data_IF_905826980763
#
_entry.id   IF_905826980763
#
_cell.length_a   1.000
_cell.length_b   1.000
_cell.length_c   1.000
_cell.angle_alpha   90.00
_cell.angle_beta   90.00
_cell.angle_gamma   90.00
#
_symmetry.space_group_name_H-M   'P 1'
#
loop_
_entity.id
_entity.type
_entity.pdbx_description
1 polymer ?
#
# COMPACT_ATOMS: atom_id res chain seq x y z
N UNK A 1 6.64 54.97 -13.09
CA UNK A 1 7.80 53.86 -11.93
C UNK A 1 6.34 53.67 -11.27
N UNK A 2 6.33 52.19 -10.86
CA UNK A 2 4.96 51.92 -9.83
C UNK A 2 6.21 51.45 -8.99
N UNK A 3 6.17 50.97 -7.82
CA UNK A 3 6.65 51.27 -6.41
C UNK A 3 6.96 49.38 -6.26
N UNK A 4 8.38 49.01 -6.44
CA UNK A 4 8.20 47.75 -5.82
C UNK A 4 7.83 47.14 -4.51
N UNK A 5 6.54 46.57 -4.22
CA UNK A 5 6.38 45.59 -3.13
C UNK A 5 7.57 44.71 -2.52
N UNK A 6 8.32 45.41 -1.31
CA UNK A 6 8.83 44.40 -1.06
C UNK A 6 8.41 42.92 -0.03
N UNK A 7 8.54 41.79 -0.95
CA UNK A 7 8.30 40.61 0.07
C UNK A 7 8.37 40.49 1.30
N UNK A 8 7.71 40.74 2.36
CA UNK A 8 7.88 40.41 3.78
C UNK A 8 8.35 38.97 4.07
N UNK A 9 9.37 38.76 4.01
CA UNK A 9 10.20 37.25 4.64
C UNK A 9 8.99 36.93 5.70
N UNK A 10 8.35 35.42 5.73
CA UNK A 10 7.32 34.78 6.42
C UNK A 10 8.37 34.32 7.55
N UNK A 11 9.78 33.94 6.96
CA UNK A 11 10.16 33.00 7.60
C UNK A 11 10.88 32.92 9.11
N UNK A 12 10.30 35.07 9.16
CA UNK A 12 10.66 35.45 10.41
C UNK A 12 9.24 35.30 11.43
N UNK A 13 8.12 35.07 10.96
CA UNK A 13 7.12 34.92 11.94
C UNK A 13 6.84 33.32 12.06
N UNK A 14 8.03 32.74 11.67
CA UNK A 14 7.87 31.57 12.44
C UNK A 14 9.11 30.79 12.91
N UNK A 15 9.22 31.30 14.25
CA UNK A 15 10.31 31.66 14.45
C UNK A 15 10.57 30.43 15.48
N UNK A 16 12.50 29.24 14.55
CA UNK A 16 12.66 28.40 14.44
C UNK A 16 13.02 28.29 16.22
N UNK A 17 12.09 27.65 17.21
CA UNK A 17 12.25 27.41 18.72
C UNK A 17 13.66 26.69 18.31
N UNK A 18 14.79 26.89 18.71
CA UNK A 18 15.82 26.16 19.41
C UNK A 18 15.64 25.14 20.29
N UNK A 19 15.15 24.02 19.95
CA UNK A 19 14.72 22.85 20.90
C UNK A 19 16.10 22.64 21.74
N UNK A 20 15.88 22.66 22.92
CA UNK A 20 17.17 22.56 24.18
C UNK A 20 17.72 20.91 23.57
N UNK A 21 18.90 20.95 23.46
CA UNK A 21 19.66 19.64 23.37
C UNK A 21 18.66 18.12 24.73
N UNK A 22 17.93 19.17 26.05
CA UNK A 22 17.04 18.32 26.65
C UNK A 22 15.68 17.50 25.79
N UNK A 23 15.40 18.20 25.48
CA UNK A 23 14.14 17.98 24.86
C UNK A 23 14.37 16.74 24.03
N UNK A 24 15.81 16.75 22.77
CA UNK A 24 15.60 15.79 22.04
C UNK A 24 16.31 14.97 22.64
N UNK A 25 17.02 14.88 23.77
CA UNK A 25 17.32 13.66 24.51
C UNK A 25 16.59 12.72 25.27
N UNK A 26 15.09 13.98 26.02
CA UNK A 26 13.66 13.60 25.95
C UNK A 26 13.67 12.38 24.97
N UNK A 27 12.99 12.88 23.61
CA UNK A 27 12.38 12.73 22.71
C UNK A 27 13.06 11.28 22.49
N UNK A 28 13.95 11.12 22.41
CA UNK A 28 15.29 9.96 22.13
C UNK A 28 15.08 8.99 22.77
N UNK A 29 15.20 9.14 24.08
CA UNK A 29 14.93 8.02 25.11
C UNK A 29 13.47 7.58 25.17
N UNK A 30 12.07 8.36 24.97
CA UNK A 30 10.97 8.05 24.58
C UNK A 30 11.04 7.02 23.56
N UNK A 31 11.62 7.80 22.25
CA UNK A 31 11.44 7.03 20.71
C UNK A 31 12.56 5.46 21.65
N UNK A 32 13.36 5.33 21.98
CA UNK A 32 14.38 3.66 22.44
C UNK A 32 13.44 3.06 23.36
N UNK A 33 12.71 3.77 24.10
CA UNK A 33 11.71 3.03 25.08
C UNK A 33 10.57 2.30 24.37
N UNK A 34 9.95 3.31 23.72
CA UNK A 34 8.32 3.04 22.55
C UNK A 34 8.96 1.67 21.87
N UNK A 35 10.16 1.87 21.86
CA UNK A 35 10.92 0.80 20.21
C UNK A 35 11.04 -0.38 21.24
N UNK A 36 11.84 -0.65 22.33
CA UNK A 36 12.19 -1.82 23.06
C UNK A 36 10.69 -2.83 23.52
N UNK A 37 9.62 -1.78 24.51
CA UNK A 37 8.26 -2.30 24.31
C UNK A 37 7.59 -2.86 23.40
N UNK A 38 7.93 -2.18 21.61
CA UNK A 38 7.12 -2.49 21.14
C UNK A 38 7.95 -4.08 20.55
N UNK A 39 9.72 -4.10 20.23
CA UNK A 39 9.70 -4.96 20.18
C UNK A 39 9.60 -6.40 20.98
N UNK A 40 9.21 -5.84 22.42
CA UNK A 40 9.29 -6.59 23.70
C UNK A 40 7.90 -7.68 23.35
N UNK A 41 6.87 -6.36 22.90
CA UNK A 41 5.86 -6.67 22.83
C UNK A 41 5.25 -7.64 21.01
N UNK A 42 6.42 -7.72 20.30
CA UNK A 42 6.30 -8.16 18.92
C UNK A 42 6.74 -9.94 18.91
N UNK A 43 7.90 -9.74 20.47
CA UNK A 43 8.58 -11.45 20.22
C UNK A 43 7.42 -11.83 21.11
N UNK A 44 6.69 -11.18 22.04
CA UNK A 44 5.85 -12.21 23.06
C UNK A 44 4.74 -12.74 21.94
N UNK A 45 4.11 -11.83 21.18
CA UNK A 45 3.36 -12.32 19.72
C UNK A 45 3.68 -12.93 19.23
N UNK A 46 4.41 -12.88 18.82
CA UNK A 46 5.63 -14.00 17.48
C UNK A 46 5.12 -15.56 18.68
N UNK A 47 5.76 -15.73 19.28
CA UNK A 47 5.40 -16.96 20.35
C UNK A 47 3.69 -17.57 20.76
N UNK A 48 3.07 -16.46 20.48
CA UNK A 48 1.56 -17.02 20.25
C UNK A 48 1.14 -18.39 19.35
N UNK A 49 0.12 -19.42 19.81
CA UNK A 49 -0.17 -20.78 18.98
C UNK A 49 -0.91 -19.28 17.76
N UNK A 50 -0.83 -19.80 16.48
CA UNK A 50 -1.38 -18.89 15.18
C UNK A 50 -2.70 -18.92 15.20
N UNK A 51 -3.94 -19.31 15.92
CA UNK A 51 -4.87 -19.72 16.23
C UNK A 51 -5.48 -18.41 16.87
N UNK A 52 -4.72 -18.52 18.22
CA UNK A 52 -4.43 -17.40 19.25
C UNK A 52 -4.38 -15.80 18.77
N UNK A 53 -3.21 -15.99 18.03
CA UNK A 53 -2.26 -14.44 17.14
C UNK A 53 -3.42 -14.42 16.32
N UNK A 54 -4.64 -15.02 15.46
CA UNK A 54 -5.42 -14.14 14.79
C UNK A 54 -7.11 -13.83 15.55
N UNK A 55 -6.80 -14.32 16.69
CA UNK A 55 -8.27 -14.01 17.66
C UNK A 55 -8.05 -12.79 18.23
N UNK A 56 -6.56 -12.35 18.95
CA UNK A 56 -6.40 -11.49 19.21
C UNK A 56 -6.14 -10.30 18.36
N UNK A 57 -5.47 -10.49 17.43
CA UNK A 57 -5.53 -9.63 16.46
C UNK A 57 -6.81 -9.11 15.36
N UNK A 58 -7.70 -9.83 15.72
CA UNK A 58 -9.12 -9.58 15.16
C UNK A 58 -9.73 -8.93 16.52
N UNK A 59 -9.89 -9.14 18.08
CA UNK A 59 -10.10 -8.04 18.84
C UNK A 59 -9.79 -6.67 18.84
N UNK A 60 -8.07 -6.61 18.51
CA UNK A 60 -7.46 -5.51 18.65
C UNK A 60 -8.47 -4.68 17.44
N UNK A 61 -8.11 -5.15 16.18
CA UNK A 61 -8.62 -4.42 15.06
C UNK A 61 -9.76 -4.16 15.27
N UNK A 62 -10.86 -5.05 16.15
CA UNK A 62 -12.03 -4.73 16.24
C UNK A 62 -12.32 -3.56 17.43
N UNK A 63 -11.21 -3.34 18.53
CA UNK A 63 -11.26 -2.05 19.20
C UNK A 63 -10.45 -0.77 18.99
N UNK A 64 -9.51 -0.95 17.71
CA UNK A 64 -9.65 -0.01 16.46
C UNK A 64 -10.67 0.79 16.50
N UNK A 65 -11.64 0.14 16.29
CA UNK A 65 -13.00 0.85 15.86
C UNK A 65 -13.48 1.84 16.48
N UNK A 66 -13.44 1.51 17.98
CA UNK A 66 -14.08 2.14 18.96
C UNK A 66 -12.93 3.61 19.83
N UNK A 67 -11.92 3.02 19.72
CA UNK A 67 -10.87 3.84 19.73
C UNK A 67 -10.43 5.02 19.50
N UNK A 68 -11.06 5.10 17.61
CA UNK A 68 -10.21 5.91 17.00
C UNK A 68 -11.61 6.19 16.00
N UNK A 69 -12.93 7.44 16.28
CA UNK A 69 -13.76 7.81 16.16
C UNK A 69 -13.54 8.43 14.46
N UNK A 70 -12.97 9.47 14.74
CA UNK A 70 -12.06 9.67 13.05
C UNK A 70 -11.64 9.20 12.24
N UNK A 71 -11.06 7.99 12.22
CA UNK A 71 -10.44 6.26 11.39
C UNK A 71 -11.94 5.84 10.68
N UNK A 72 -13.16 5.52 11.76
CA UNK A 72 -14.24 5.21 11.28
C UNK A 72 -15.34 5.84 10.21
N UNK A 73 -15.01 7.02 11.02
CA UNK A 73 -16.10 8.11 10.11
C UNK A 73 -15.28 8.28 8.35
N UNK A 74 -13.84 7.85 8.48
CA UNK A 74 -13.28 8.06 7.22
C UNK A 74 -13.56 6.88 6.96
N UNK A 75 -13.28 5.30 7.28
CA UNK A 75 -14.09 4.14 6.59
C UNK A 75 -15.83 4.52 6.17
N UNK A 76 -16.27 5.14 6.41
CA UNK A 76 -17.64 4.73 6.40
C UNK A 76 -17.82 5.93 5.06
N UNK A 77 -17.22 7.14 5.39
CA UNK A 77 -17.33 7.74 4.18
C UNK A 77 -16.99 7.31 2.95
N UNK A 78 -15.64 6.68 3.14
CA UNK A 78 -14.87 5.57 2.02
C UNK A 78 -16.26 5.10 1.41
N UNK A 79 -16.66 4.24 2.11
CA UNK A 79 -17.90 3.26 1.76
C UNK A 79 -18.54 3.70 1.41
N UNK A 80 -19.48 5.10 1.80
CA UNK A 80 -20.64 5.31 1.52
C UNK A 80 -20.46 5.68 0.18
N UNK A 81 -19.17 6.07 -0.45
CA UNK A 81 -19.19 6.81 -1.75
C UNK A 81 -18.89 5.80 -2.93
N UNK A 82 -17.91 4.50 -2.29
CA UNK A 82 -17.99 3.33 -3.08
C UNK A 82 -19.37 2.68 -3.16
N UNK A 83 -20.08 2.44 -2.50
CA UNK A 83 -21.29 1.32 -2.52
C UNK A 83 -22.50 1.95 -2.22
N UNK A 84 -22.93 3.42 -1.98
CA UNK A 84 -23.84 3.96 -1.27
C UNK A 84 -24.93 3.61 -2.29
N UNK A 85 -25.22 3.27 -3.29
CA UNK A 85 -26.10 3.28 -4.33
C UNK A 85 -26.53 2.01 -4.22
N UNK A 86 -25.29 1.13 -4.10
CA UNK A 86 -25.48 -0.41 -4.01
C UNK A 86 -26.16 -1.02 -3.09
N UNK A 87 -25.75 -0.70 -1.64
CA UNK A 87 -25.40 -1.52 -0.55
C UNK A 87 -26.38 -0.46 0.77
N UNK A 88 -26.73 -0.63 1.41
CA UNK A 88 -27.68 -0.57 2.37
C UNK A 88 -26.69 -0.30 3.89
N UNK A 89 -26.96 0.76 4.48
CA UNK A 89 -26.12 1.10 5.38
C UNK A 89 -25.69 0.21 6.60
N UNK A 90 -26.53 -1.26 6.55
CA UNK A 90 -26.14 -2.27 7.55
C UNK A 90 -25.16 -2.85 6.85
N UNK A 91 -25.29 -3.14 5.60
CA UNK A 91 -24.44 -3.51 4.54
C UNK A 91 -22.57 -2.95 4.89
N UNK A 92 -22.64 -1.63 4.50
CA UNK A 92 -21.62 -0.67 5.11
C UNK A 92 -20.78 -1.41 6.17
N UNK A 93 -21.97 -1.23 7.13
CA UNK A 93 -21.36 -1.21 8.48
C UNK A 93 -20.66 -2.53 8.70
N UNK A 94 -21.86 -4.05 8.34
CA UNK A 94 -20.75 -5.29 8.00
C UNK A 94 -19.38 -4.80 7.34
N UNK A 95 -19.03 -4.60 5.85
CA UNK A 95 -17.92 -4.80 6.05
C UNK A 95 -17.08 -3.79 6.63
N UNK A 96 -17.43 -2.48 7.29
CA UNK A 96 -16.42 -1.72 8.04
C UNK A 96 -15.89 -2.82 9.11
N UNK A 97 -17.05 -3.47 9.89
CA UNK A 97 -16.52 -4.39 10.77
C UNK A 97 -15.52 -5.31 10.71
N UNK A 98 -15.70 -5.91 9.05
CA UNK A 98 -14.70 -6.91 8.41
C UNK A 98 -13.39 -6.37 8.42
N UNK A 99 -13.59 -4.84 7.83
CA UNK A 99 -11.92 -4.34 7.21
C UNK A 99 -11.66 -4.02 8.79
N UNK A 100 -11.79 -3.94 10.27
CA UNK A 100 -11.08 -3.79 11.13
C UNK A 100 -10.43 -5.41 11.45
N UNK A 101 -11.52 -5.94 11.49
CA UNK A 101 -11.31 -7.18 11.51
C UNK A 101 -9.86 -7.78 11.01
N UNK A 102 -9.67 -7.59 9.80
CA UNK A 102 -8.93 -8.00 8.60
C UNK A 102 -8.25 -7.29 9.25
N UNK A 103 -7.49 -6.27 9.84
CA UNK A 103 -6.73 -5.40 9.38
C UNK A 103 -5.87 -5.37 10.79
N UNK A 104 -6.85 -6.23 11.78
CA UNK A 104 -6.09 -6.82 12.87
C UNK A 104 -5.51 -7.82 12.47
N UNK A 105 -5.68 -9.09 12.04
CA UNK A 105 -5.13 -10.29 11.68
C UNK A 105 -4.19 -9.70 10.57
N UNK A 106 -3.85 -8.95 9.34
CA UNK A 106 -2.66 -8.33 9.08
C UNK A 106 -1.63 -8.01 9.86
N UNK A 107 -2.06 -6.88 11.29
CA UNK A 107 -0.96 -6.71 11.28
C UNK A 107 -0.39 -7.99 12.61
N UNK A 108 -1.41 -9.42 12.74
CA UNK A 108 -0.82 -10.33 13.75
C UNK A 108 0.36 -11.17 12.25
N UNK A 109 0.00 -10.90 11.66
CA UNK A 109 0.68 -11.92 10.01
C UNK A 109 2.00 -10.70 10.01
N UNK A 110 2.19 -9.43 9.76
CA UNK A 110 3.03 -8.44 9.56
C UNK A 110 3.99 -9.07 11.04
N UNK A 111 3.58 -8.81 12.47
CA UNK A 111 4.58 -9.45 12.97
C UNK A 111 5.23 -10.29 13.61
N UNK A 112 4.67 -11.36 13.08
CA UNK A 112 5.39 -12.64 12.81
C UNK A 112 6.44 -12.91 11.83
N UNK A 113 5.78 -11.87 10.51
CA UNK A 113 6.84 -12.39 9.59
C UNK A 113 8.29 -12.31 9.34
N UNK A 114 8.87 -11.85 10.57
CA UNK A 114 10.46 -11.54 10.28
C UNK A 114 10.85 -12.82 11.22
N UNK A 115 9.99 -13.82 12.03
CA UNK A 115 10.07 -15.11 12.80
C UNK A 115 9.49 -16.28 11.25
N UNK A 116 8.97 -15.98 10.32
CA UNK A 116 8.28 -17.24 9.76
C UNK A 116 9.81 -17.68 8.83
N UNK A 117 9.61 -19.33 8.82
CA UNK A 117 9.95 -19.78 7.69
C UNK A 117 9.71 -19.91 6.21
N UNK A 118 10.59 -20.35 5.08
CA UNK A 118 9.76 -20.45 3.98
C UNK A 118 8.32 -20.99 3.82
N UNK A 119 8.59 -22.42 4.37
CA UNK A 119 7.71 -23.40 4.51
C UNK A 119 6.10 -23.00 4.94
N UNK A 120 6.35 -22.13 6.58
CA UNK A 120 5.92 -21.65 7.06
C UNK A 120 5.19 -20.71 6.02
N UNK A 121 5.57 -19.53 5.54
CA UNK A 121 4.90 -19.07 4.20
C UNK A 121 4.36 -19.65 3.09
N UNK A 122 4.50 -20.44 3.04
CA UNK A 122 4.07 -21.38 1.69
C UNK A 122 2.90 -22.29 2.58
N UNK A 123 2.74 -22.52 3.76
CA UNK A 123 1.12 -23.14 4.40
C UNK A 123 0.61 -22.03 4.59
N UNK A 124 0.69 -20.41 4.73
CA UNK A 124 -0.31 -20.27 5.16
C UNK A 124 -0.47 -19.12 3.72
N UNK A 125 -0.24 -19.24 2.75
CA UNK A 125 -0.49 -18.98 1.67
C UNK A 125 -1.00 -19.99 0.52
N UNK A 126 -1.65 -19.75 -0.57
CA UNK A 126 -2.03 -20.65 -1.76
C UNK A 126 -1.76 -19.54 -2.73
N UNK A 127 -0.43 -19.23 -3.63
CA UNK A 127 -0.17 -19.11 -5.13
C UNK A 127 -0.64 -19.29 -6.29
N UNK A 128 -1.61 -18.79 -6.70
CA UNK A 128 -1.92 -19.32 -8.43
C UNK A 128 -1.35 -18.41 -9.34
N UNK A 129 -0.84 -18.77 -10.45
CA UNK A 129 -0.49 -18.15 -11.93
C UNK A 129 0.89 -17.57 -11.60
N UNK A 130 1.82 -17.87 -11.11
CA UNK A 130 3.55 -17.88 -10.99
C UNK A 130 3.78 -17.94 -11.82
N UNK A 131 3.17 -19.00 -13.27
CA UNK A 131 3.31 -18.93 -14.70
C UNK A 131 3.43 -17.77 -15.48
N UNK A 132 2.50 -16.70 -14.82
CA UNK A 132 2.62 -15.39 -15.79
C UNK A 132 3.87 -14.67 -15.19
N UNK A 133 4.17 -14.59 -14.21
CA UNK A 133 6.05 -14.06 -13.47
C UNK A 133 7.28 -14.62 -14.42
N UNK A 134 6.90 -16.23 -14.57
CA UNK A 134 8.19 -17.12 -15.41
C UNK A 134 7.94 -16.80 -16.82
N UNK A 135 6.61 -16.10 -17.27
CA UNK A 135 6.51 -16.00 -18.95
C UNK A 135 7.41 -14.17 -19.05
N UNK A 136 6.81 -13.50 -17.92
CA UNK A 136 7.14 -12.09 -17.99
C UNK A 136 8.74 -11.91 -17.98
N UNK A 137 9.31 -12.70 -17.10
CA UNK A 137 10.56 -12.58 -16.78
C UNK A 137 11.38 -13.22 -18.07
N UNK A 138 10.90 -14.14 -18.83
CA UNK A 138 11.37 -14.65 -19.83
C UNK A 138 11.69 -13.77 -20.95
N UNK A 139 10.60 -12.53 -20.83
CA UNK A 139 11.01 -11.36 -22.29
C UNK A 139 12.03 -10.35 -21.58
N UNK A 140 12.90 -10.89 -20.75
CA UNK A 140 13.78 -9.78 -20.03
C UNK A 140 13.79 -7.80 -20.10
N UNK A 141 12.53 -7.81 -19.87
CA UNK A 141 11.70 -6.51 -19.44
C UNK A 141 11.37 -6.06 -17.79
N UNK A 142 11.88 -7.37 -17.45
CA UNK A 142 11.28 -6.96 -15.78
C UNK A 142 9.66 -7.52 -15.55
N UNK A 143 9.54 -7.59 -14.46
CA UNK A 143 8.00 -7.50 -14.27
C UNK A 143 7.26 -6.09 -13.47
N UNK A 144 6.10 -5.58 -13.66
CA UNK A 144 5.58 -5.05 -12.13
C UNK A 144 4.32 -5.55 -11.76
N UNK A 145 4.51 -6.53 -10.57
CA UNK A 145 3.59 -6.18 -9.87
C UNK A 145 2.49 -5.60 -9.61
N UNK A 146 1.32 -5.13 -10.00
CA UNK A 146 0.14 -4.28 -10.24
C UNK A 146 -0.96 -4.93 -8.94
N UNK A 147 -0.66 -4.04 -7.78
CA UNK A 147 -1.18 -4.59 -6.67
C UNK A 147 -2.09 -3.36 -5.76
N UNK A 148 -2.78 -3.64 -4.70
CA UNK A 148 -3.77 -2.53 -4.33
C UNK A 148 -3.57 -3.32 -2.25
N UNK A 149 -3.61 -2.80 -1.19
CA UNK A 149 -3.56 -2.71 0.16
C UNK A 149 -4.85 -3.14 0.48
N UNK A 150 -4.74 -4.34 -0.09
CA UNK A 150 -6.08 -5.63 -0.69
C UNK A 150 -5.48 -6.92 0.09
N UNK A 151 -6.40 -8.06 0.74
CA UNK A 151 -5.73 -9.08 1.60
C UNK A 151 -4.59 -8.52 2.49
N UNK A 152 -3.76 -9.54 2.23
CA UNK A 152 -2.29 -8.75 2.88
C UNK A 152 -1.21 -9.08 2.05
N UNK A 153 -1.01 -7.89 1.64
CA UNK A 153 0.03 -7.00 0.50
C UNK A 153 1.57 -7.88 0.91
N UNK A 154 2.05 -7.63 2.46
CA UNK A 154 3.18 -7.89 2.96
C UNK A 154 3.55 -9.37 2.71
N UNK A 155 2.34 -9.96 3.60
CA UNK A 155 2.52 -11.71 3.06
C UNK A 155 2.23 -12.01 1.95
N UNK A 156 2.04 -11.78 1.43
CA UNK A 156 2.05 -11.42 -0.76
C UNK A 156 3.30 -11.37 -1.39
N UNK A 157 4.11 -10.01 -0.78
CA UNK A 157 5.53 -9.66 -1.26
C UNK A 157 6.09 -10.62 -0.79
N UNK A 158 5.99 -11.51 0.61
CA UNK A 158 6.78 -12.25 1.25
C UNK A 158 7.02 -13.48 0.27
N UNK A 159 5.28 -13.81 0.53
CA UNK A 159 5.55 -15.47 -0.69
C UNK A 159 6.27 -15.35 -2.08
N UNK A 160 6.11 -14.02 -2.70
CA UNK A 160 6.90 -14.03 -4.14
C UNK A 160 8.26 -14.55 -4.03
N UNK A 161 9.01 -13.61 -2.94
CA UNK A 161 10.66 -13.51 -2.09
C UNK A 161 10.84 -15.18 -1.80
N UNK A 162 9.85 -15.45 -0.93
CA UNK A 162 10.23 -17.66 -1.29
C UNK A 162 10.08 -18.15 -1.95
N UNK A 163 9.58 -17.75 -2.87
CA UNK A 163 9.65 -18.51 -4.29
C UNK A 163 10.66 -17.91 -4.97
N UNK A 164 11.28 -17.26 -4.67
CA UNK A 164 12.89 -16.43 -5.32
C UNK A 164 12.93 -15.93 -6.27
N UNK A 165 11.51 -15.18 -6.68
CA UNK A 165 11.40 -13.80 -7.68
C UNK A 165 11.99 -12.57 -7.08
N UNK A 166 12.73 -11.85 -7.79
CA UNK A 166 13.70 -10.77 -7.39
C UNK A 166 12.80 -9.39 -6.95
N UNK A 167 11.63 -9.33 -6.04
CA UNK A 167 10.79 -8.61 -5.94
C UNK A 167 11.75 -6.81 -5.24
N UNK A 168 11.08 -5.59 -5.66
CA UNK A 168 12.00 -4.44 -5.33
C UNK A 168 10.01 -3.90 -4.67
N UNK A 169 10.08 -3.48 -3.89
CA UNK A 169 9.00 -2.51 -3.50
C UNK A 169 9.66 -1.34 -2.89
N UNK A 170 8.35 -0.40 -3.13
CA UNK A 170 8.53 1.16 -2.87
C UNK A 170 8.00 1.21 -1.21
N UNK A 171 8.77 1.78 -0.55
CA UNK A 171 8.10 2.49 1.00
C UNK A 171 8.69 3.86 1.05
N UNK A 172 7.28 4.72 1.56
CA UNK A 172 7.57 5.89 1.80
C UNK A 172 7.55 5.77 3.64
N UNK A 173 8.95 6.79 3.63
CA UNK A 173 9.02 6.98 4.88
C UNK A 173 8.08 7.11 5.91
N UNK A 174 7.80 7.01 7.30
CA UNK A 174 6.87 7.46 8.49
C UNK A 174 7.22 8.16 8.65
N UNK A 175 6.37 8.98 9.66
CA UNK A 175 6.77 10.38 10.21
C UNK A 175 7.41 9.55 11.79
N UNK A 176 7.13 8.74 12.07
CA UNK A 176 8.24 7.87 13.04
C UNK A 176 8.94 6.95 12.23
N UNK A 177 10.40 7.59 12.88
CA UNK A 177 11.39 6.53 12.33
C UNK A 177 11.59 5.26 12.87
N UNK A 178 11.12 5.01 13.89
CA UNK A 178 11.23 3.17 14.39
C UNK A 178 10.34 2.54 14.12
N UNK A 179 9.01 2.91 13.59
CA UNK A 179 8.34 2.16 13.01
C UNK A 179 8.46 1.97 11.13
N UNK A 180 9.45 3.00 10.87
CA UNK A 180 9.54 3.03 9.38
C UNK A 180 10.99 2.04 9.14
N UNK A 181 11.96 1.97 10.37
CA UNK A 181 12.45 0.90 10.77
C UNK A 181 12.47 -0.51 10.38
N UNK A 182 11.43 -0.62 11.30
CA UNK A 182 10.60 -1.43 11.46
C UNK A 182 10.03 -2.42 10.41
N UNK A 183 9.06 -1.66 9.96
CA UNK A 183 8.68 -1.99 8.62
C UNK A 183 9.44 -2.39 7.45
N UNK A 184 10.95 -1.25 7.20
CA UNK A 184 11.79 -2.17 6.48
C UNK A 184 13.12 -3.29 6.81
N UNK A 185 12.82 -3.32 7.91
CA UNK A 185 13.62 -4.74 8.34
C UNK A 185 12.54 -6.14 8.79
N UNK A 186 11.59 -5.93 8.59
CA UNK A 186 10.39 -7.14 8.52
C UNK A 186 10.62 -6.99 7.10
N UNK A 187 10.20 -6.32 6.00
CA UNK A 187 10.22 -6.73 4.72
C UNK A 187 11.81 -7.35 4.26
N UNK A 188 12.68 -6.41 4.64
CA UNK A 188 14.29 -7.39 4.26
C UNK A 188 14.19 -8.80 4.44
N UNK A 189 13.71 -8.90 5.88
CA UNK A 189 13.75 -10.04 6.79
C UNK A 189 13.02 -11.38 6.11
N UNK A 190 12.27 -10.57 5.26
CA UNK A 190 10.90 -11.36 4.25
C UNK A 190 11.67 -11.54 2.81
N UNK A 191 13.10 -11.20 2.69
CA UNK A 191 13.36 -11.17 1.35
C UNK A 191 13.15 -10.30 0.24
N UNK A 192 12.50 -9.03 0.88
CA UNK A 192 12.05 -7.92 -0.25
C UNK A 192 13.25 -7.33 -0.48
N UNK A 193 13.65 -6.40 -1.10
CA UNK A 193 14.59 -5.36 -1.55
C UNK A 193 13.35 -4.12 -1.36
N UNK A 194 13.52 -3.17 -0.39
CA UNK A 194 12.82 -1.78 -0.47
C UNK A 194 13.65 -0.90 -0.93
N UNK A 195 13.01 -0.13 -2.30
CA UNK A 195 13.32 1.16 -2.19
C UNK A 195 12.36 2.55 -1.22
N UNK A 196 13.48 3.50 -1.08
CA UNK A 196 13.32 4.85 -0.34
C UNK A 196 12.36 5.76 -1.82
N UNK A 197 11.53 6.33 -1.16
CA UNK A 197 10.83 6.59 -2.08
C UNK A 197 10.97 7.87 -3.38
N UNK A 198 12.38 8.80 -2.44
CA UNK A 198 12.91 10.02 -2.97
C UNK A 198 13.87 9.78 -4.18
N UNK A 199 14.33 8.30 -4.11
CA UNK A 199 15.05 7.50 -5.21
C UNK A 199 14.75 6.95 -5.78
N UNK A 200 13.09 6.25 -5.46
CA UNK A 200 12.48 4.72 -6.12
C UNK A 200 12.72 5.16 -8.08
N UNK A 201 11.92 6.37 -8.36
CA UNK A 201 11.98 6.35 -10.07
C UNK A 201 12.39 6.11 -10.55
N UNK A 202 13.86 6.20 -10.15
CA UNK A 202 15.39 5.78 -11.15
C UNK A 202 15.89 4.28 -10.65
N UNK A 203 15.77 3.84 -9.63
CA UNK A 203 16.03 2.75 -9.02
C UNK A 203 15.46 1.98 -9.40
N UNK A 204 13.75 2.04 -9.63
CA UNK A 204 12.45 1.51 -10.05
C UNK A 204 13.01 0.68 -11.56
N UNK A 205 13.39 2.04 -12.46
CA UNK A 205 13.66 1.76 -13.57
C UNK A 205 14.84 1.26 -13.65
N UNK A 206 16.03 0.85 -12.98
CA UNK A 206 17.18 -0.02 -13.21
C UNK A 206 16.62 -1.49 -12.96
N UNK A 207 16.07 -1.39 -12.17
CA UNK A 207 15.51 -3.24 -11.66
C UNK A 207 15.08 -3.54 -12.17
N UNK A 208 13.57 -2.67 -13.03
CA UNK A 208 13.07 -3.39 -14.31
C UNK A 208 13.97 -4.02 -15.49
N UNK A 209 14.62 -2.75 -16.02
CA UNK A 209 16.12 -2.80 -16.65
C UNK A 209 17.06 -4.21 -16.76
N UNK A 210 16.77 -4.54 -15.38
CA UNK A 210 18.10 -5.83 -14.77
C UNK A 210 16.93 -6.83 -14.79
N UNK A 211 15.67 -6.88 -15.24
CA UNK A 211 15.05 -8.03 -15.20
C UNK A 211 14.37 -8.28 -13.91
N UNK A 212 14.54 -7.40 -13.37
CA UNK A 212 13.60 -7.52 -11.61
C UNK A 212 12.45 -7.18 -11.22
N UNK A 213 11.98 -7.92 -10.58
CA UNK A 213 10.32 -7.56 -10.19
C UNK A 213 9.88 -5.81 -9.48
N UNK A 214 9.17 -5.20 -9.50
CA UNK A 214 8.68 -3.77 -9.03
C UNK A 214 7.47 -4.05 -8.42
N UNK A 215 7.14 -4.02 -7.10
CA UNK A 215 5.88 -3.91 -6.68
C UNK A 215 5.32 -2.69 -6.37
N UNK A 216 3.98 -2.18 -6.57
CA UNK A 216 3.79 -0.52 -6.77
C UNK A 216 1.99 -1.27 -6.09
N UNK A 217 1.50 -0.25 -5.34
CA UNK A 217 0.37 -0.52 -4.95
C UNK A 217 -0.56 0.67 -4.99
N UNK A 218 -1.28 0.32 -6.32
CA UNK A 218 -1.86 1.64 -7.16
C UNK A 218 -2.97 2.62 -6.11
N UNK A 219 -3.68 2.44 -5.08
CA UNK A 219 -4.83 2.11 -4.67
C UNK A 219 -4.95 3.72 -3.87
N UNK A 220 -3.92 4.23 -3.41
CA UNK A 220 -4.30 5.36 -2.23
C UNK A 220 -3.67 7.03 -3.37
N UNK A 221 -4.73 7.75 -2.56
CA UNK A 221 -4.28 9.25 -2.95
C UNK A 221 -3.15 9.71 -3.20
N UNK A 222 -3.04 10.07 -4.67
CA UNK A 222 -1.40 10.64 -5.22
C UNK A 222 -1.69 12.05 -4.77
N UNK A 223 -2.44 12.57 -3.98
CA UNK A 223 -2.60 14.29 -3.84
C UNK A 223 -2.55 14.93 -5.47
N UNK A 224 -1.06 15.94 -5.59
CA UNK A 224 -1.55 16.47 -6.88
C UNK A 224 -0.39 16.14 -7.96
N UNK A 225 0.11 15.46 -7.80
CA UNK A 225 1.18 14.99 -8.45
C UNK A 225 0.16 13.31 -9.04
N UNK A 226 -0.76 13.14 -8.99
CA UNK A 226 -1.63 12.37 -9.46
C UNK A 226 -2.40 12.55 -10.73
N UNK A 227 -2.71 11.80 -11.54
CA UNK A 227 -3.59 11.33 -12.45
C UNK A 227 -5.03 11.18 -11.88
N UNK A 228 -6.26 12.44 -12.48
CA UNK A 228 -7.57 11.85 -12.04
C UNK A 228 -8.38 10.56 -13.19
N UNK A 229 -8.30 9.67 -12.16
CA UNK A 229 -9.34 8.41 -13.14
C UNK A 229 -10.50 8.32 -12.02
N UNK A 230 -11.94 7.11 -12.89
CA UNK A 230 -12.52 6.68 -12.42
C UNK A 230 -12.32 5.76 -11.47
N UNK A 231 -12.90 5.91 -9.89
CA UNK A 231 -12.69 4.80 -8.48
C UNK A 231 -14.04 4.63 -8.15
N UNK A 232 -14.82 3.72 -8.56
CA UNK A 232 -16.08 3.30 -7.92
C UNK A 232 -16.99 4.83 -8.25
N UNK A 233 -16.90 5.07 -9.61
CA UNK A 233 -17.53 5.91 -9.91
C UNK A 233 -17.07 7.89 -9.29
N UNK A 234 -16.18 7.80 -9.39
CA UNK A 234 -16.04 9.32 -8.75
C UNK A 234 -14.47 9.09 -8.81
N UNK A 235 -13.89 10.27 -9.24
CA UNK A 235 -12.57 10.94 -9.63
C UNK A 235 -11.57 10.85 -8.49
N UNK A 236 -10.70 10.04 -8.86
CA UNK A 236 -9.49 9.71 -7.31
C UNK A 236 -8.38 9.87 -8.28
N UNK A 237 -7.58 11.03 -7.28
CA UNK A 237 -6.01 11.12 -7.84
C UNK A 237 -5.34 9.70 -7.96
N UNK A 238 -4.48 9.07 -8.74
CA UNK A 238 -4.01 7.99 -8.54
C UNK A 238 -2.42 8.14 -9.54
N UNK A 239 -1.44 7.54 -8.75
CA UNK A 239 -0.08 7.86 -9.38
C UNK A 239 -0.05 7.01 -10.34
N UNK A 240 0.82 7.79 -11.54
CA UNK A 240 0.51 7.20 -12.77
C UNK A 240 2.23 6.26 -12.88
N UNK A 241 2.40 5.81 -11.71
CA UNK A 241 3.96 5.25 -11.72
C UNK A 241 3.86 4.01 -12.21
N UNK A 242 3.03 3.37 -11.96
CA UNK A 242 2.58 1.58 -12.92
C UNK A 242 2.80 1.87 -14.76
N UNK A 243 2.00 2.52 -14.48
CA UNK A 243 1.90 2.96 -16.33
C UNK A 243 3.14 3.84 -17.02
N UNK A 244 3.88 4.76 -16.42
CA UNK A 244 5.08 5.28 -16.74
C UNK A 244 6.32 4.57 -17.23
N UNK A 245 6.01 3.32 -16.31
CA UNK A 245 7.31 2.11 -15.85
C UNK A 245 7.07 1.58 -17.10
N UNK A 246 6.20 0.82 -17.48
CA UNK A 246 5.78 0.24 -18.00
C UNK A 246 5.71 1.01 -19.90
N UNK A 247 5.30 2.36 -19.93
CA UNK A 247 5.44 2.56 -20.99
C UNK A 247 7.22 3.02 -21.34
N UNK A 248 8.18 2.51 -20.21
CA UNK A 248 9.39 3.58 -20.74
C UNK A 248 10.01 2.03 -20.20
N UNK A 249 10.33 0.94 -20.18
CA UNK A 249 10.84 -0.11 -19.84
C UNK A 249 10.23 -1.39 -20.73
N UNK A 250 9.20 -1.36 -20.91
CA UNK A 250 7.93 -2.60 -21.95
C UNK A 250 7.85 -3.70 -20.70
N UNK A 251 8.37 -3.06 -19.67
CA UNK A 251 8.21 -4.29 -18.67
C UNK A 251 6.23 -4.70 -18.18
N UNK A 252 6.53 -5.55 -18.30
CA UNK A 252 4.70 -6.40 -17.91
C UNK A 252 4.37 -6.01 -16.95
N UNK A 253 3.04 -5.86 -17.15
CA UNK A 253 1.77 -5.20 -16.01
C UNK A 253 1.77 -6.34 -15.29
N UNK A 254 1.46 -7.17 -14.35
CA UNK A 254 0.99 -8.53 -13.66
C UNK A 254 -0.03 -8.04 -12.91
N UNK A 255 -1.01 -7.95 -12.98
CA UNK A 255 -2.19 -7.70 -11.55
C UNK A 255 -2.21 -8.75 -10.63
N UNK A 256 -2.02 -8.28 -9.46
CA UNK A 256 -2.45 -9.47 -8.38
C UNK A 256 -2.94 -9.32 -6.77
N UNK A 257 -3.52 -9.62 -7.12
CA UNK A 257 -4.68 -9.14 -5.29
C UNK A 257 -4.42 -10.53 -4.75
N UNK A 258 -4.93 -10.55 -3.34
CA UNK A 258 -4.64 -11.29 -2.45
C UNK A 258 -6.12 -11.20 -1.69
N UNK A 259 -6.63 -12.25 -1.23
CA UNK A 259 -7.73 -12.34 0.10
C UNK A 259 -7.76 -13.54 1.04
N UNK A 260 -8.12 -13.04 1.95
CA UNK A 260 -7.72 -13.82 3.01
C UNK A 260 -9.48 -15.26 3.12
N UNK A 261 -9.61 -16.16 3.16
CA UNK A 261 -10.02 -17.37 3.33
C UNK A 261 -10.35 -17.63 4.75
N UNK A 262 -11.97 -18.39 4.98
CA UNK A 262 -12.72 -18.54 6.11
C UNK A 262 -11.52 -19.18 7.26
N UNK A 263 -10.58 -19.93 6.54
CA UNK A 263 -9.51 -20.85 7.14
C UNK A 263 -8.39 -20.42 7.65
N UNK A 264 -8.39 -18.63 7.30
CA UNK A 264 -7.85 -18.01 7.36
C UNK A 264 -6.13 -18.02 6.73
N UNK A 265 -6.23 -19.11 5.58
CA UNK A 265 -4.93 -19.22 4.89
C UNK A 265 -5.37 -17.50 3.61
N UNK A 266 -4.41 -17.35 3.00
CA UNK A 266 -4.24 -15.71 2.22
C UNK A 266 -4.36 -16.96 0.30
N UNK A 267 -5.33 -16.50 0.25
CA UNK A 267 -5.23 -17.16 -1.77
C UNK A 267 -4.57 -15.58 -2.33
N UNK A 268 -2.96 -15.67 -2.94
CA UNK A 268 -2.76 -14.87 -3.89
C UNK A 268 -2.82 -15.45 -5.37
N UNK A 269 -3.47 -14.64 -6.19
CA UNK A 269 -3.32 -14.77 -7.56
C UNK A 269 -2.53 -13.64 -8.21
N UNK A 270 -1.62 -14.24 -9.11
CA UNK A 270 -1.25 -13.39 -10.76
C UNK A 270 -2.02 -13.99 -11.70
N UNK A 271 -2.45 -12.26 -12.19
CA UNK A 271 -3.78 -12.16 -13.34
C UNK A 271 -2.80 -12.61 -14.90
N UNK A 272 -3.39 -12.79 -15.93
CA UNK A 272 -2.80 -12.83 -17.28
C UNK A 272 -2.13 -11.19 -17.36
N UNK A 273 -1.23 -11.25 -17.90
CA UNK A 273 -0.57 -9.62 -18.37
C UNK A 273 -1.66 -9.10 -18.87
N UNK A 274 -1.64 -7.02 -17.88
CA UNK A 274 -2.76 -6.66 -18.33
C UNK A 274 -1.58 -5.74 -19.68
N UNK A 275 -2.62 -5.60 -20.64
CA UNK A 275 -2.48 -5.08 -21.89
C UNK A 275 -1.99 -3.18 -21.33
N UNK A 276 -0.52 -3.37 -22.22
CA UNK A 276 -0.15 -1.94 -22.47
C UNK A 276 -0.73 -1.01 -23.58
N UNK A 277 -1.81 0.10 -23.47
CA UNK A 277 -2.14 0.73 -24.22
C UNK A 277 -0.79 1.66 -24.65
N UNK A 278 -0.80 1.87 -26.30
CA UNK A 278 0.40 2.76 -26.43
C UNK A 278 0.13 3.40 -27.85
N UNK A 279 -0.66 4.28 -27.82
CA UNK A 279 -1.06 4.98 -29.28
C UNK A 279 0.06 5.77 -29.92
N UNK A 280 1.24 6.24 -29.25
CA UNK A 280 2.08 7.45 -29.05
C UNK A 280 1.94 8.86 -28.79
N UNK A 281 0.17 9.21 -27.87
CA UNK A 281 0.22 10.55 -27.33
C UNK A 281 0.50 9.58 -25.81
N UNK A 282 1.37 10.41 -25.38
CA UNK A 282 2.12 9.89 -24.24
C UNK A 282 1.12 10.16 -22.57
N UNK A 283 0.41 11.11 -23.14
CA UNK A 283 -0.77 12.11 -22.27
C UNK A 283 -1.58 11.31 -21.97
N UNK A 284 -2.04 10.57 -23.67
CA UNK A 284 -3.06 9.91 -23.06
C UNK A 284 -3.01 8.16 -22.87
N UNK A 285 -2.09 8.08 -23.19
CA UNK A 285 -1.23 6.61 -23.13
C UNK A 285 -1.19 6.30 -21.14
N UNK A 286 -0.43 7.51 -20.80
CA UNK A 286 -0.36 7.00 -19.38
C UNK A 286 -1.43 7.45 -18.38
N UNK A 287 -2.77 8.34 -19.24
CA UNK A 287 -4.54 8.15 -18.64
C UNK A 287 -4.80 6.84 -18.70
N UNK A 288 -4.85 6.23 -19.98
CA UNK A 288 -5.41 5.07 -20.55
C UNK A 288 -5.12 3.78 -19.49
N UNK A 289 -3.64 3.75 -19.32
CA UNK A 289 -3.61 2.84 -18.59
C UNK A 289 -3.49 2.61 -17.78
N UNK A 290 -3.02 3.96 -16.62
CA UNK A 290 -3.66 4.21 -15.40
C UNK A 290 -4.53 4.20 -14.62
N UNK A 291 -5.98 4.32 -15.67
CA UNK A 291 -7.67 4.10 -15.46
C UNK A 291 -7.83 2.55 -15.44
N UNK A 292 -6.72 1.81 -16.56
CA UNK A 292 -7.78 0.75 -16.54
C UNK A 292 -6.74 -0.39 -15.83
N UNK A 293 -5.86 0.20 -15.02
CA UNK A 293 -5.07 -0.64 -13.62
C UNK A 293 -6.11 -0.26 -12.78
N UNK A 294 -6.40 1.08 -12.37
CA UNK A 294 -7.29 1.17 -11.35
C UNK A 294 -9.02 0.57 -11.11
N UNK A 295 -9.25 0.30 -12.31
CA UNK A 295 -10.43 -0.64 -12.86
C UNK A 295 -9.80 -1.72 -12.27
N UNK A 296 -9.24 -2.65 -12.67
CA UNK A 296 -8.78 -4.22 -12.51
C UNK A 296 -8.79 -4.05 -10.92
N UNK A 297 -8.24 -3.50 -9.92
CA UNK A 297 -8.15 -2.68 -8.29
C UNK A 297 -9.32 -3.04 -8.10
N UNK A 298 -10.19 -2.03 -8.60
CA UNK A 298 -11.42 -1.58 -8.38
C UNK A 298 -12.44 -3.14 -8.17
N UNK A 299 -12.48 -3.98 -9.07
CA UNK A 299 -12.87 -5.36 -9.38
C UNK A 299 -12.64 -6.55 -8.23
N UNK A 300 -11.27 -6.40 -8.10
CA UNK A 300 -11.33 -6.73 -6.62
C UNK A 300 -11.25 -6.54 -5.86
N UNK A 301 -11.55 -5.13 -5.43
CA UNK A 301 -12.05 -4.64 -3.57
C UNK A 301 -13.21 -5.25 -3.68
N UNK A 302 -14.44 -4.90 -5.35
CA UNK A 302 -15.80 -5.58 -4.92
C UNK A 302 -15.92 -7.04 -4.93
N UNK A 303 -15.16 -7.80 -4.91
CA UNK A 303 -15.77 -9.08 -4.39
C UNK A 303 -15.23 -9.29 -3.45
N UNK A 304 -14.05 -8.37 -2.54
CA UNK A 304 -13.65 -8.60 -1.09
C UNK A 304 -13.62 -7.39 -0.36
N UNK A 305 -15.12 -6.37 -0.42
CA UNK A 305 -14.85 -5.37 -0.13
C UNK A 305 -14.35 -5.21 1.74
N UNK A 306 -14.79 -6.25 2.41
CA UNK A 306 -14.32 -6.24 3.64
C UNK A 306 -12.68 -6.47 4.21
N UNK A 307 -11.93 -6.40 2.81
CA UNK A 307 -10.55 -6.66 2.91
C UNK A 307 -9.46 -6.00 2.66
N UNK A 308 -10.23 -4.76 1.90
CA UNK A 308 -9.66 -3.40 1.64
C UNK A 308 -9.43 -2.38 2.34
N UNK A 309 -8.03 -1.31 2.72
CA UNK A 309 -7.91 -1.12 3.70
C UNK A 309 -8.51 0.89 3.36
N UNK A 310 -9.63 0.26 4.16
CA UNK A 310 -10.72 1.97 3.78
C UNK A 310 -10.72 2.81 4.94
N UNK A 311 -9.17 2.98 5.36
CA UNK A 311 -8.70 3.80 6.50
C UNK A 311 -8.39 5.07 5.32
N UNK A 312 -7.96 4.77 4.89
CA UNK A 312 -7.13 6.01 3.59
C UNK A 312 -8.03 6.73 3.13
N UNK A 313 -7.84 7.91 3.32
CA UNK A 313 -8.73 8.70 2.59
C UNK A 313 -8.22 9.60 1.14
N UNK A 314 -9.53 7.70 0.36
CA UNK A 314 -9.05 8.05 -0.84
C UNK A 314 -9.30 8.93 -2.06
N UNK A 315 -10.40 9.60 -1.43
CA UNK A 315 -10.66 10.57 -2.22
C UNK A 315 -10.22 11.79 -1.78
N UNK A 316 -9.55 12.29 -1.18
CA UNK A 316 -9.07 13.60 -0.57
C UNK A 316 -8.79 14.50 -1.40
N UNK A 317 -8.62 14.51 -2.76
CA UNK A 317 -8.07 15.65 -4.01
C UNK A 317 -9.36 15.34 -4.58
N UNK A 318 -9.15 16.41 -5.19
CA UNK A 318 -10.60 17.22 -6.20
C UNK A 318 -9.81 17.44 -6.96
N UNK A 319 -10.52 16.92 -8.33
CA UNK A 319 -9.67 17.60 -9.65
C UNK A 319 -10.19 18.88 -9.80
N UNK A 320 -8.94 19.91 -10.61
CA UNK A 320 -8.71 21.22 -11.06
C UNK A 320 -10.48 21.36 -11.40
N UNK A 321 -10.88 22.80 -10.33
CA UNK A 321 -11.60 23.15 -11.14
C UNK A 321 -12.17 23.86 -12.88
N UNK A 322 -12.65 22.87 -13.75
CA UNK A 322 -12.68 22.96 -15.19
C UNK A 322 -12.59 24.68 -15.28
N UNK A 323 -11.65 25.27 -15.35
CA UNK A 323 -12.10 26.98 -15.96
C UNK A 323 -13.45 27.02 -17.37
N UNK A 324 -14.40 27.13 -16.75
CA UNK A 324 -15.36 27.34 -17.83
C UNK A 324 -14.65 28.30 -18.82
N UNK A 325 -14.42 27.63 -20.07
CA UNK A 325 -14.53 28.36 -21.17
C UNK A 325 -15.72 29.16 -21.79
#
# INVERSE_FOLDING_TARGET
MPAKREGQDLSRLYGRERRSGVYEWHRRLQTRLGNAILLWMARRYQRLPERAGYRLGSAIGTAMRWLSPRHHRIVMTNLRLAFGEEKSEGELRAIAHGCYRHLGKCLTEFIRLPGMTPEEVRRVTDLKGAEHIEAALARGNGAIILTAHLGNWELTGARLAVEGYPLTVIARPQRDTALTDYILRTREAAGMRVLDRDVSVRRSLKALRSNQMVGILLDQNAGDDGIFVDFFGHPASTAPGAAAFALRTDAVVLPTHSWRNPDNRLSIVIEEPAPLIRTGDRDHDLLANTAQYTKMIESHIRAHPEQWFWLHKRWKSRPPATRGT
#
